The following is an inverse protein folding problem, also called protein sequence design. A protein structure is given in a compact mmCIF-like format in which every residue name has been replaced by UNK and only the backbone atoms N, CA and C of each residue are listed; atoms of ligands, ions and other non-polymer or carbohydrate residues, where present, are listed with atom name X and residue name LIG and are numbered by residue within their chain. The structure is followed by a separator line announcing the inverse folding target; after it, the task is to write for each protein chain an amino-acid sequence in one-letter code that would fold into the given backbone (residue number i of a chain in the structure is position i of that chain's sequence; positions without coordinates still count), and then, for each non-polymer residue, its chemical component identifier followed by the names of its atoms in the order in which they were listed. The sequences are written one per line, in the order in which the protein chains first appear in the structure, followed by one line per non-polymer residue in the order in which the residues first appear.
data_IF_562316138211
#
_entry.id   IF_562316138211
#
_cell.length_a   1.000
_cell.length_b   1.000
_cell.length_c   1.000
_cell.angle_alpha   90.00
_cell.angle_beta   90.00
_cell.angle_gamma   90.00
#
_symmetry.space_group_name_H-M   'P 1'
#
loop_
_entity.id
_entity.type
_entity.pdbx_description
1 polymer ?
#
# COMPACT_ATOMS: atom_id res chain seq x y z
N UNK A 1 -14.97 -6.78 -8.94
CA UNK A 1 -13.88 -6.15 -8.17
C UNK A 1 -13.62 -7.29 -6.83
N UNK A 2 -12.46 -8.23 -7.03
CA UNK A 2 -12.25 -8.57 -6.11
C UNK A 2 -11.85 -8.25 -4.37
N UNK A 3 -13.03 -8.70 -4.02
CA UNK A 3 -13.13 -8.56 -2.19
C UNK A 3 -12.04 -8.96 -1.06
N UNK A 4 -11.11 -9.90 -1.59
CA UNK A 4 -10.39 -10.27 -0.97
C UNK A 4 -9.16 -9.23 -1.80
N UNK A 5 -9.08 -8.32 -2.63
CA UNK A 5 -7.71 -7.80 -3.41
C UNK A 5 -8.03 -6.44 -2.52
N UNK A 6 -9.57 -5.79 -2.27
CA UNK A 6 -9.69 -4.88 -1.50
C UNK A 6 -9.28 -5.20 0.18
N UNK A 7 -9.35 -5.99 0.26
CA UNK A 7 -9.22 -6.31 1.85
C UNK A 7 -7.80 -6.02 2.20
N UNK A 8 -6.71 -6.44 0.91
CA UNK A 8 -5.57 -6.86 1.38
C UNK A 8 -4.83 -5.41 1.37
N UNK A 9 -5.40 -4.34 0.30
CA UNK A 9 -5.32 -2.83 -0.15
C UNK A 9 -5.52 -2.42 1.05
N UNK A 10 -6.60 -2.60 1.65
CA UNK A 10 -7.03 -1.84 3.11
C UNK A 10 -6.12 -1.95 3.74
N UNK A 11 -5.80 -3.11 4.37
CA UNK A 11 -4.74 -3.28 5.30
C UNK A 11 -3.17 -2.87 5.20
N UNK A 12 -2.90 -2.77 3.82
CA UNK A 12 -2.00 -2.09 3.24
C UNK A 12 -2.00 -0.32 4.23
N UNK A 13 -3.19 0.28 3.41
CA UNK A 13 -3.04 1.64 3.71
C UNK A 13 -3.70 1.50 5.55
N UNK A 14 -3.75 0.74 6.39
CA UNK A 14 -3.69 0.75 7.78
C UNK A 14 -2.21 0.65 8.35
N UNK A 15 -1.94 -0.17 7.81
CA UNK A 15 -0.18 -0.48 8.16
C UNK A 15 0.47 0.37 7.84
N UNK A 16 0.05 1.90 6.83
CA UNK A 16 1.11 2.56 6.35
C UNK A 16 1.61 3.35 7.41
N UNK A 17 3.29 4.22 7.23
CA UNK A 17 3.60 4.48 8.44
C UNK A 17 3.13 6.34 8.43
N UNK A 18 3.39 6.65 9.21
CA UNK A 18 2.86 7.76 9.91
C UNK A 18 3.79 9.34 8.40
N UNK A 19 4.80 9.44 8.78
CA UNK A 19 5.44 10.17 7.69
C UNK A 19 4.94 9.82 6.72
N UNK A 20 4.49 8.60 5.73
CA UNK A 20 4.58 8.23 4.63
C UNK A 20 2.54 9.02 4.20
N UNK A 21 1.40 8.90 5.25
CA UNK A 21 0.47 9.53 5.17
C UNK A 21 0.80 11.69 5.45
N UNK A 22 1.85 11.83 6.31
CA UNK A 22 2.50 13.60 5.79
C UNK A 22 2.53 13.38 4.97
N UNK A 23 3.54 13.00 3.76
CA UNK A 23 4.10 12.97 2.87
C UNK A 23 3.03 12.64 1.68
N UNK A 24 2.19 11.93 1.84
CA UNK A 24 0.63 12.03 1.04
C UNK A 24 -0.03 13.42 0.58
N UNK A 25 -0.09 13.47 2.19
CA UNK A 25 -0.95 15.10 2.08
C UNK A 25 -0.17 16.45 1.86
N UNK A 26 1.21 16.05 1.82
CA UNK A 26 2.09 17.60 1.43
C UNK A 26 1.62 18.42 0.23
N UNK A 27 2.07 19.31 0.47
CA UNK A 27 1.74 20.52 -0.82
C UNK A 27 3.51 20.45 -1.60
N UNK A 28 4.00 19.74 -1.48
CA UNK A 28 5.18 19.46 -1.94
C UNK A 28 5.00 18.15 -2.87
N UNK A 29 4.95 18.84 -4.44
CA UNK A 29 4.80 17.43 -5.37
C UNK A 29 5.96 16.29 -5.44
N UNK A 30 7.08 17.03 -5.27
CA UNK A 30 8.22 16.08 -4.76
C UNK A 30 7.79 14.72 -3.46
N UNK A 31 7.62 15.15 -2.13
CA UNK A 31 7.56 14.30 -0.84
C UNK A 31 6.53 13.69 -1.39
N UNK A 32 5.04 14.50 -2.41
CA UNK A 32 4.11 13.43 -2.32
C UNK A 32 3.97 12.47 -3.42
N UNK A 33 5.64 12.70 -4.38
CA UNK A 33 5.58 11.70 -5.47
C UNK A 33 6.17 10.50 -4.79
N UNK A 34 7.04 10.83 -3.59
CA UNK A 34 7.80 9.48 -3.16
C UNK A 34 6.98 8.65 -2.42
N UNK A 35 6.05 9.29 -1.56
CA UNK A 35 5.15 9.11 -0.80
C UNK A 35 3.97 7.96 -1.69
N UNK A 36 3.53 8.62 -3.15
CA UNK A 36 2.71 7.70 -3.71
C UNK A 36 3.43 6.67 -4.39
N UNK A 37 5.02 6.57 -4.80
CA UNK A 37 5.75 5.50 -5.40
C UNK A 37 5.87 4.87 -4.21
N UNK A 38 6.12 5.18 -3.04
CA UNK A 38 6.18 4.01 -1.86
C UNK A 38 5.31 2.99 -1.47
N UNK A 39 4.10 4.10 -1.11
CA UNK A 39 2.75 3.31 -1.48
C UNK A 39 2.50 2.29 -2.13
N UNK A 40 2.98 2.61 -3.96
CA UNK A 40 3.10 1.54 -5.03
C UNK A 40 3.01 0.56 -4.37
N UNK A 41 4.61 0.59 -4.14
CA UNK A 41 5.70 -0.75 -3.94
C UNK A 41 5.10 -1.64 -2.61
N UNK A 42 4.47 -1.08 -1.46
CA UNK A 42 3.90 -1.77 -0.35
C UNK A 42 2.85 -2.56 -0.94
N UNK A 43 2.11 -2.10 -1.76
CA UNK A 43 0.51 -2.61 -2.00
C UNK A 43 1.03 -3.63 -3.16
N UNK A 44 1.76 -3.41 -4.21
CA UNK A 44 2.33 -4.59 -4.87
C UNK A 44 3.27 -5.90 -4.17
N UNK A 45 3.73 -5.39 -2.76
CA UNK A 45 4.80 -6.31 -2.50
C UNK A 45 3.86 -7.02 -1.54
N UNK A 46 2.74 -6.54 -0.60
CA UNK A 46 1.00 -7.01 -0.31
C UNK A 46 0.65 -7.67 -1.18
N UNK A 47 0.19 -7.39 -2.41
CA UNK A 47 -0.23 -8.25 -3.61
C UNK A 47 0.34 -9.47 -4.23
N UNK A 48 1.36 -9.51 -4.25
CA UNK A 48 2.30 -10.56 -4.44
C UNK A 48 2.62 -11.69 -3.41
N UNK A 49 2.78 -11.27 -1.80
CA UNK A 49 3.03 -12.05 -0.82
C UNK A 49 1.73 -12.08 -0.14
N UNK A 50 0.44 -11.61 -0.25
CA UNK A 50 -1.05 -11.93 0.50
C UNK A 50 -1.89 -12.93 -0.63
N UNK A 51 -0.97 -12.83 -2.42
CA UNK A 51 -1.74 -13.95 -3.06
C UNK A 51 -0.91 -15.13 -2.92
N UNK A 52 0.59 -15.06 -2.55
CA UNK A 52 1.16 -16.45 -2.07
C UNK A 52 0.82 -17.57 -0.75
N UNK A 53 0.22 -16.58 0.18
CA UNK A 53 -0.28 -17.13 1.46
C UNK A 53 -1.92 -17.80 1.75
N UNK A 54 -2.02 -17.81 0.07
CA UNK A 54 -3.41 -18.51 -0.28
C UNK A 54 -3.01 -19.74 -0.56
N UNK A 55 -2.46 -20.36 -1.10
CA UNK A 55 -1.82 -21.58 -2.08
C UNK A 55 -1.29 -22.73 -1.58
N UNK A 56 -1.26 -22.27 0.17
CA UNK A 56 -1.20 -23.37 1.43
C UNK A 56 -2.22 -23.64 2.47
N UNK A 57 -3.28 -24.08 1.70
CA UNK A 57 -4.14 -24.89 2.77
C UNK A 57 -4.98 -25.93 2.33
#
# INVERSE_FOLDING_TARGET
MNEKMNATILRVIERTPQWLRHDLGSRDAAARGRAEETLAAMISDALANGTAANQEE
#
